data_IF_232674190292
#
_entry.id   IF_232674190292
#
_cell.length_a   1.000
_cell.length_b   1.000
_cell.length_c   1.000
_cell.angle_alpha   90.00
_cell.angle_beta   90.00
_cell.angle_gamma   90.00
#
_symmetry.space_group_name_H-M   'P 1'
#
loop_
_entity.id
_entity.type
_entity.pdbx_description
1 polymer ?
#
# COMPACT_ATOMS: atom_id res chain seq x y z
N UNK A 1 25.94 10.00 2.91
CA UNK A 1 25.22 9.34 3.69
C UNK A 1 23.89 9.25 4.25
N UNK A 2 22.91 8.43 3.75
CA UNK A 2 21.59 9.70 4.11
C UNK A 2 20.68 8.93 5.37
N UNK A 3 20.49 10.07 5.73
CA UNK A 3 20.17 10.06 7.38
C UNK A 3 18.96 8.93 7.41
N UNK A 4 19.17 8.47 8.43
CA UNK A 4 18.16 7.67 9.38
C UNK A 4 17.70 8.03 10.36
N UNK A 5 16.29 7.67 10.32
CA UNK A 5 14.85 8.31 10.78
C UNK A 5 15.30 7.34 12.29
N UNK A 6 15.82 8.22 13.28
CA UNK A 6 16.03 7.31 14.67
C UNK A 6 15.06 8.41 15.49
N UNK A 7 14.46 9.10 15.61
CA UNK A 7 13.79 9.60 16.78
C UNK A 7 12.18 9.73 16.29
N UNK A 8 11.37 8.70 17.43
CA UNK A 8 10.24 8.60 17.91
C UNK A 8 9.42 9.78 17.37
N UNK A 9 9.66 10.76 17.63
CA UNK A 9 9.05 12.59 17.11
C UNK A 9 9.73 12.77 15.64
N UNK A 10 9.96 12.47 15.20
CA UNK A 10 9.89 12.49 13.80
C UNK A 10 8.79 12.89 12.99
N UNK A 11 8.19 13.70 12.36
CA UNK A 11 7.16 14.10 11.95
C UNK A 11 6.36 13.19 10.69
N UNK A 12 7.26 12.42 9.80
CA UNK A 12 6.98 11.42 8.87
C UNK A 12 6.78 9.86 9.45
N UNK A 13 7.91 9.88 10.16
CA UNK A 13 7.39 8.18 11.51
C UNK A 13 6.23 8.43 12.11
N UNK A 14 5.71 9.97 12.75
CA UNK A 14 4.21 10.17 12.86
C UNK A 14 2.83 9.30 12.07
N UNK A 15 3.06 10.17 11.01
CA UNK A 15 2.56 10.05 9.58
C UNK A 15 2.30 8.51 9.79
N UNK A 16 3.44 7.50 9.30
CA UNK A 16 3.71 6.12 9.16
C UNK A 16 2.58 5.44 9.72
N UNK A 17 2.62 5.83 11.12
CA UNK A 17 1.64 4.83 12.01
C UNK A 17 0.33 5.32 12.37
N UNK A 18 -0.47 6.70 11.82
CA UNK A 18 -1.49 7.02 11.36
C UNK A 18 -2.25 6.16 10.43
N UNK A 19 -1.49 5.78 9.19
CA UNK A 19 -2.04 5.29 8.28
C UNK A 19 -2.57 3.79 8.11
N UNK A 20 -2.75 3.36 9.70
CA UNK A 20 -3.34 2.15 9.67
C UNK A 20 -4.71 2.32 9.92
N UNK A 21 -5.14 3.54 10.24
CA UNK A 21 -6.43 4.00 10.17
C UNK A 21 -6.98 4.71 9.22
N UNK A 22 -8.23 4.45 8.38
CA UNK A 22 -8.44 4.96 7.43
C UNK A 22 -8.59 6.62 7.29
N UNK A 23 -9.11 6.92 8.46
CA UNK A 23 -9.01 8.87 8.08
C UNK A 23 -7.81 9.17 7.98
N UNK A 24 -6.83 8.67 8.35
CA UNK A 24 -5.34 9.57 7.94
C UNK A 24 -4.68 8.79 6.61
N UNK A 25 -5.36 7.77 5.96
CA UNK A 25 -5.30 7.30 4.28
C UNK A 25 -6.18 8.43 3.63
N UNK A 26 -7.42 8.82 3.91
CA UNK A 26 -7.90 9.27 3.22
C UNK A 26 -7.27 11.15 3.57
N UNK A 27 -7.54 11.47 4.54
CA UNK A 27 -6.88 12.73 4.76
C UNK A 27 -5.11 12.90 4.16
N UNK A 28 -4.33 12.13 3.63
CA UNK A 28 -3.49 12.16 2.63
C UNK A 28 -3.31 11.51 1.62
N UNK A 29 -4.84 11.21 0.94
CA UNK A 29 -4.45 10.64 0.09
C UNK A 29 -3.85 9.15 -0.19
N UNK A 30 -3.31 8.52 0.66
CA UNK A 30 -2.09 7.79 0.68
C UNK A 30 -2.21 6.44 1.14
N UNK A 31 -1.39 5.49 0.94
CA UNK A 31 -1.47 3.74 1.91
C UNK A 31 -0.44 3.39 1.67
N UNK A 32 0.11 2.28 2.50
CA UNK A 32 1.33 1.17 2.52
C UNK A 32 0.61 0.12 1.87
N UNK A 33 1.94 -0.04 1.15
CA UNK A 33 1.91 -1.60 0.61
C UNK A 33 3.66 -2.17 1.20
N UNK A 34 3.51 -3.41 1.75
CA UNK A 34 5.03 -3.89 2.49
C UNK A 34 5.35 -5.34 1.94
N UNK A 35 6.43 -5.68 1.41
CA UNK A 35 7.08 -6.14 0.85
C UNK A 35 7.61 -6.02 -0.42
N UNK A 36 8.70 -7.03 -0.41
CA UNK A 36 9.90 -6.77 -2.02
C UNK A 36 9.10 -7.20 -3.30
N UNK A 37 8.21 -7.88 -3.29
CA UNK A 37 7.09 -8.00 -4.46
C UNK A 37 7.02 -6.99 -5.41
N UNK A 38 6.93 -5.70 -4.56
CA UNK A 38 6.35 -4.16 -4.83
C UNK A 38 7.78 -3.48 -5.71
N UNK A 39 9.10 -4.14 -5.49
CA UNK A 39 10.39 -3.66 -6.17
C UNK A 39 10.06 -3.98 -7.37
N UNK A 40 9.44 -4.94 -8.13
CA UNK A 40 9.87 -5.45 -9.16
C UNK A 40 8.11 -4.84 -10.51
N UNK A 41 7.46 -4.36 -9.31
CA UNK A 41 6.01 -3.59 -9.91
C UNK A 41 6.42 -2.31 -10.69
N UNK A 42 5.89 -2.52 -11.94
CA UNK A 42 6.25 -1.03 -12.55
C UNK A 42 5.04 -0.25 -12.53
N UNK A 43 4.98 -0.05 -11.10
CA UNK A 43 4.30 0.97 -10.29
C UNK A 43 5.19 2.33 -9.60
N UNK A 44 4.25 3.47 -10.00
CA UNK A 44 4.85 5.24 -9.43
C UNK A 44 4.74 4.70 -8.19
N UNK A 45 5.57 5.12 -6.96
CA UNK A 45 5.68 5.49 -5.54
C UNK A 45 5.68 6.31 -5.11
N UNK A 46 5.17 6.65 -4.09
CA UNK A 46 5.62 7.87 -3.50
C UNK A 46 6.70 8.20 -2.88
N UNK A 47 6.70 6.95 -1.97
CA UNK A 47 7.81 6.71 -1.07
C UNK A 47 8.16 4.99 -0.93
N UNK A 48 9.65 4.87 -0.46
CA UNK A 48 10.33 3.52 -0.22
C UNK A 48 11.01 3.98 1.10
N UNK A 49 10.27 3.06 2.37
CA UNK A 49 10.92 3.09 3.57
C UNK A 49 11.63 2.10 3.67
N UNK A 50 12.86 1.77 3.78
CA UNK A 50 13.25 0.16 4.33
C UNK A 50 14.05 1.11 5.94
N UNK A 51 14.22 -0.36 6.43
CA UNK A 51 14.53 -1.24 7.50
C UNK A 51 15.93 -1.13 7.68
N UNK A 52 16.52 -0.87 8.46
CA UNK A 52 18.08 -0.08 8.50
C UNK A 52 18.85 -1.11 8.29
N UNK A 53 18.60 -2.48 9.02
CA UNK A 53 19.12 -3.56 9.09
C UNK A 53 19.35 -4.52 7.83
N UNK A 54 18.23 -4.09 7.04
CA UNK A 54 18.43 -4.90 5.51
C UNK A 54 18.43 -3.54 4.45
N UNK A 55 18.91 -2.75 4.87
CA UNK A 55 19.10 -1.48 3.44
C UNK A 55 20.47 -1.62 2.27
N UNK A 56 21.22 -2.57 2.98
CA UNK A 56 22.37 -3.15 2.06
C UNK A 56 22.16 -4.07 1.22
N UNK A 57 20.97 -5.37 1.50
CA UNK A 57 20.67 -6.10 0.55
C UNK A 57 19.60 -5.86 -0.47
N UNK A 58 18.65 -4.87 -0.21
CA UNK A 58 17.80 -4.02 -0.64
C UNK A 58 18.62 -3.32 -1.65
N UNK A 59 19.84 -3.09 -1.54
CA UNK A 59 20.52 -1.71 -2.51
C UNK A 59 21.18 -2.88 -3.47
N UNK A 60 22.13 -3.66 -2.67
CA UNK A 60 23.01 -5.03 -3.77
C UNK A 60 22.10 -5.45 -4.96
N UNK A 61 20.62 -5.16 -3.93
CA UNK A 61 19.91 -6.39 -5.21
C UNK A 61 18.83 -5.54 -6.24
N UNK A 62 18.65 -4.44 -5.74
CA UNK A 62 17.55 -3.63 -6.67
C UNK A 62 18.00 -1.77 -6.95
N UNK A 63 19.28 -1.83 -6.44
CA UNK A 63 20.17 -0.52 -6.62
C UNK A 63 19.28 0.94 -5.77
N UNK A 64 18.55 0.85 -4.81
CA UNK A 64 17.56 1.20 -3.68
C UNK A 64 17.75 2.81 -3.92
N UNK A 65 19.19 3.09 -3.81
CA UNK A 65 19.93 4.10 -3.02
C UNK A 65 19.55 5.16 -4.22
N UNK A 66 19.30 4.75 -5.71
CA UNK A 66 19.10 5.84 -6.63
C UNK A 66 18.05 6.30 -6.37
N UNK A 67 17.06 6.05 -5.66
CA UNK A 67 15.48 7.05 -5.29
C UNK A 67 15.89 7.92 -4.45
N UNK A 68 15.65 8.96 -4.72
CA UNK A 68 15.21 10.32 -4.27
C UNK A 68 14.19 10.18 -2.93
N UNK A 69 13.35 9.64 -2.93
CA UNK A 69 12.54 9.17 -2.38
C UNK A 69 12.53 7.85 -1.25
N UNK A 70 14.11 7.81 -0.96
CA UNK A 70 13.82 6.61 0.18
C UNK A 70 14.22 7.02 1.54
N UNK A 71 13.87 6.68 2.47
CA UNK A 71 13.88 6.74 3.80
C UNK A 71 14.43 5.73 4.52
N UNK A 72 14.89 5.78 5.10
CA UNK A 72 15.98 4.78 6.23
C UNK A 72 15.13 4.70 7.49
N UNK A 73 14.50 3.48 8.16
CA UNK A 73 13.77 3.77 9.37
C UNK A 73 14.85 3.19 10.66
N UNK A 74 15.43 3.44 11.88
CA UNK A 74 16.17 2.26 12.46
C UNK A 74 14.75 1.69 12.77
N UNK A 75 15.66 0.12 13.39
CA UNK A 75 15.17 -1.12 13.62
C UNK A 75 13.57 -1.09 14.08
N UNK A 76 14.14 -0.65 15.72
CA UNK A 76 12.88 -0.79 16.22
C UNK A 76 11.72 0.36 15.48
N UNK A 77 11.95 1.36 15.08
CA UNK A 77 10.76 2.22 14.90
C UNK A 77 10.16 1.59 13.08
N UNK A 78 10.97 1.00 12.19
CA UNK A 78 10.35 0.11 11.54
C UNK A 78 9.41 -0.74 11.82
N UNK A 79 9.90 -1.74 12.70
CA UNK A 79 8.54 -2.54 12.95
C UNK A 79 8.08 -2.22 14.29
N UNK A 80 7.84 -1.17 14.04
CA UNK A 80 6.35 -0.59 14.79
C UNK A 80 5.32 -0.05 13.92
N UNK A 81 5.82 0.40 12.97
CA UNK A 81 5.04 0.85 11.69
C UNK A 81 4.78 0.04 10.39
N UNK A 82 5.60 -1.51 10.63
CA UNK A 82 4.93 -2.48 9.92
C UNK A 82 3.91 -3.13 10.41
N UNK A 83 2.87 -4.09 9.41
CA UNK A 83 1.13 -4.82 9.72
C UNK A 83 2.02 -5.99 9.57
N UNK A 84 2.86 -6.25 9.62
CA UNK A 84 3.75 -8.14 9.19
C UNK A 84 4.61 -8.65 10.47
N UNK A 85 4.40 -9.49 11.50
CA UNK A 85 5.11 -10.08 12.10
C UNK A 85 6.48 -10.39 11.54
N UNK A 86 6.39 -11.07 10.43
CA UNK A 86 7.83 -11.39 9.86
C UNK A 86 7.62 -10.70 8.63
N UNK A 87 8.23 -9.44 8.76
CA UNK A 87 8.80 -8.11 7.96
C UNK A 87 9.62 -8.52 6.88
N UNK A 88 9.53 -8.10 5.60
CA UNK A 88 10.67 -8.27 4.42
C UNK A 88 11.55 -7.14 5.05
N UNK A 89 11.22 -6.01 5.70
CA UNK A 89 12.31 -5.06 5.78
C UNK A 89 11.55 -3.66 5.00
N UNK A 90 10.75 -3.99 4.40
CA UNK A 90 10.50 -2.40 3.22
C UNK A 90 9.09 -2.34 2.95
N UNK A 91 8.68 -1.08 2.87
CA UNK A 91 7.37 -0.74 3.24
C UNK A 91 7.22 0.56 1.69
N UNK A 92 6.22 0.61 1.05
CA UNK A 92 5.97 1.39 -0.08
C UNK A 92 4.93 2.14 -0.16
N UNK A 93 4.93 3.90 0.24
CA UNK A 93 3.62 4.52 0.09
C UNK A 93 3.04 4.80 -1.58
N UNK A 94 1.98 4.47 -1.63
CA UNK A 94 1.64 5.10 -2.84
C UNK A 94 0.28 5.68 -2.88
N UNK A 95 0.10 6.62 -3.64
CA UNK A 95 -1.04 7.31 -3.73
C UNK A 95 -2.42 6.54 -4.04
N UNK A 96 -3.86 6.62 -3.56
CA UNK A 96 -4.94 6.33 -4.08
C UNK A 96 -5.74 6.75 -5.02
N UNK A 97 -6.14 5.79 -5.53
CA UNK A 97 -6.99 6.08 -7.20
C UNK A 97 -8.09 7.05 -6.51
N UNK A 98 -8.33 8.13 -7.14
CA UNK A 98 -9.44 9.14 -6.67
C UNK A 98 -10.74 8.93 -8.13
N UNK A 99 -11.02 7.95 -8.16
CA UNK A 99 -11.74 7.58 -9.62
C UNK A 99 -13.30 7.92 -9.17
N UNK A 100 -14.21 8.29 -9.63
CA UNK A 100 -15.75 8.56 -10.16
C UNK A 100 -16.51 7.83 -10.88
N UNK A 101 -17.84 7.52 -10.79
CA UNK A 101 -18.44 6.79 -11.79
C UNK A 101 -18.64 7.09 -13.27
N UNK A 102 -17.75 8.46 -13.50
CA UNK A 102 -17.57 8.87 -15.15
C UNK A 102 -16.45 8.14 -15.45
N UNK A 103 -15.31 7.64 -14.66
CA UNK A 103 -14.24 7.00 -14.65
C UNK A 103 -14.29 5.89 -15.83
N UNK A 104 -15.93 5.04 -15.62
CA UNK A 104 -15.74 3.98 -15.37
C UNK A 104 -16.35 3.27 -17.48
N UNK A 105 -15.83 2.40 -17.96
CA UNK A 105 -15.88 1.75 -19.04
C UNK A 105 -15.81 0.36 -19.02
N UNK A 106 -17.23 -0.11 -19.85
CA UNK A 106 -16.84 -1.50 -19.75
C UNK A 106 -17.60 -1.94 -18.76
N UNK A 107 -17.24 -3.18 -18.17
CA UNK A 107 -17.68 -3.96 -17.22
C UNK A 107 -18.22 -3.50 -15.88
N UNK A 108 -18.65 -3.31 -14.80
CA UNK A 108 -18.19 -3.33 -13.51
C UNK A 108 -18.58 -4.52 -12.29
N UNK A 109 -17.77 -4.61 -11.31
CA UNK A 109 -18.53 -5.81 -10.36
C UNK A 109 -18.93 -4.66 -8.98
N UNK A 110 -19.60 -4.79 -8.53
CA UNK A 110 -20.01 -4.53 -7.16
C UNK A 110 -19.98 -5.32 -6.16
N UNK A 111 -19.06 -4.75 -4.98
CA UNK A 111 -19.24 -5.05 -3.65
C UNK A 111 -20.09 -4.36 -2.93
N UNK A 112 -21.15 -5.44 -2.19
CA UNK A 112 -22.15 -5.12 -1.74
C UNK A 112 -21.62 -5.67 0.00
N UNK A 113 -21.27 -4.57 0.88
CA UNK A 113 -21.31 -4.80 2.41
C UNK A 113 -20.41 -5.93 2.67
N UNK A 114 -19.39 -5.93 1.89
CA UNK A 114 -18.47 -7.25 1.89
C UNK A 114 -17.35 -6.60 2.98
N UNK A 115 -17.64 -7.02 3.78
CA UNK A 115 -16.22 -6.85 5.66
C UNK A 115 -15.06 -7.36 5.23
N UNK A 116 -14.95 -8.30 4.84
CA UNK A 116 -13.44 -9.57 5.06
C UNK A 116 -12.80 -9.02 4.18
N UNK A 117 -10.73 -8.59 4.47
CA UNK A 117 -10.25 -8.12 4.07
C UNK A 117 -9.69 -9.32 2.99
N UNK A 118 -10.16 -10.78 3.28
CA UNK A 118 -9.48 -11.60 2.23
C UNK A 118 -10.62 -12.16 1.05
N UNK A 119 -11.51 -12.02 1.73
CA UNK A 119 -12.76 -11.98 0.61
C UNK A 119 -12.65 -11.03 -0.54
N UNK A 120 -12.54 -9.76 -0.32
CA UNK A 120 -12.14 -8.83 -1.16
C UNK A 120 -10.86 -8.74 -2.30
N UNK A 121 -10.13 -9.13 -1.38
CA UNK A 121 -8.73 -9.27 -1.86
C UNK A 121 -8.75 -10.85 -2.83
N UNK A 122 -9.72 -11.74 -2.43
CA UNK A 122 -9.66 -12.96 -3.49
C UNK A 122 -10.69 -12.24 -4.66
N UNK A 123 -11.56 -11.69 -4.32
CA UNK A 123 -12.54 -11.41 -5.54
C UNK A 123 -11.68 -10.43 -6.69
N UNK A 124 -11.18 -9.32 -6.12
CA UNK A 124 -9.95 -8.54 -6.64
C UNK A 124 -9.12 -9.57 -7.39
N UNK A 125 -8.74 -10.27 -7.42
CA UNK A 125 -7.73 -11.40 -8.02
C UNK A 125 -8.14 -11.64 -8.71
N UNK A 126 -9.51 -12.49 -8.48
CA UNK A 126 -10.40 -13.14 -9.46
C UNK A 126 -10.99 -11.77 -10.94
N UNK A 127 -11.27 -10.94 -10.23
CA UNK A 127 -11.53 -9.71 -11.41
C UNK A 127 -10.48 -9.42 -12.29
N UNK A 128 -9.34 -9.41 -11.75
CA UNK A 128 -7.89 -8.89 -12.48
C UNK A 128 -7.79 -10.31 -13.23
N UNK A 129 -7.93 -11.47 -12.93
CA UNK A 129 -7.71 -12.75 -14.14
C UNK A 129 -8.47 -13.01 -14.76
N UNK A 130 -10.05 -12.33 -14.60
CA UNK A 130 -11.03 -12.04 -15.71
C UNK A 130 -11.45 -11.12 -16.52
N UNK A 131 -9.90 -10.09 -16.54
CA UNK A 131 -10.00 -8.51 -17.04
C UNK A 131 -11.11 -7.79 -17.07
N UNK A 132 -11.47 -7.81 -15.03
CA UNK A 132 -12.73 -7.00 -14.72
C UNK A 132 -11.71 -5.28 -14.90
N UNK A 133 -11.79 -4.44 -14.94
CA UNK A 133 -11.38 -3.13 -14.46
C UNK A 133 -12.25 -2.14 -13.28
N UNK A 134 -13.11 -2.25 -13.32
CA UNK A 134 -13.95 -1.33 -12.28
C UNK A 134 -14.62 -1.61 -11.34
N UNK A 135 -14.12 -1.46 -10.56
CA UNK A 135 -14.73 -2.46 -8.84
C UNK A 135 -15.25 -1.14 -8.19
N UNK A 136 -16.71 -1.01 -7.62
CA UNK A 136 -17.28 -0.22 -6.83
C UNK A 136 -17.72 -1.00 -5.24
N UNK A 137 -17.55 -0.56 -4.87
CA UNK A 137 -17.73 -0.72 -2.55
C UNK A 137 -18.65 0.17 -2.25
N UNK A 138 -19.64 -0.54 -2.12
CA UNK A 138 -20.94 0.14 -1.14
C UNK A 138 -20.47 0.72 0.33
N UNK A 139 -21.19 1.62 0.83
CA UNK A 139 -21.16 1.92 2.20
C UNK A 139 -20.79 0.40 3.00
N UNK A 140 -20.07 0.50 4.32
CA UNK A 140 -20.22 -0.85 4.90
C UNK A 140 -18.99 -1.46 4.33
N UNK A 141 -18.70 -1.58 3.28
CA UNK A 141 -17.21 -2.60 2.28
C UNK A 141 -16.19 -2.29 3.49
N UNK A 142 -15.62 -2.93 3.04
CA UNK A 142 -13.95 -3.24 3.50
C UNK A 142 -13.42 -1.84 2.85
N UNK A 143 -12.33 -1.04 3.75
CA UNK A 143 -11.48 -0.91 3.01
C UNK A 143 -10.52 -1.10 2.24
N UNK A 144 -10.66 -1.44 0.77
CA UNK A 144 -9.05 -1.86 -0.06
C UNK A 144 -7.90 -1.20 0.27
N UNK A 145 -7.83 -0.35 0.63
CA UNK A 145 -6.31 0.51 0.73
C UNK A 145 -5.99 0.39 2.62
N UNK A 146 -7.18 -1.14 2.94
CA UNK A 146 -6.28 -1.35 4.42
C UNK A 146 -4.98 -2.10 4.38
N UNK A 147 -3.82 -2.08 5.33
CA UNK A 147 -2.78 -3.16 4.36
C UNK A 147 -3.14 -4.85 4.72
N UNK A 148 -3.98 -4.97 5.44
CA UNK A 148 -4.60 -6.55 5.15
C UNK A 148 -5.04 -6.91 3.76
N UNK A 149 -6.23 -5.58 3.23
CA UNK A 149 -6.40 -5.78 2.33
C UNK A 149 -5.58 -5.66 1.01
N UNK A 150 -5.21 -4.23 1.08
CA UNK A 150 -3.98 -4.70 -0.16
C UNK A 150 -2.75 -5.47 -0.11
N UNK A 151 -2.44 -6.31 0.94
CA UNK A 151 -1.40 -7.70 1.03
C UNK A 151 -2.56 -8.68 0.03
N UNK A 152 -3.89 -8.94 0.56
CA UNK A 152 -4.53 -10.11 -0.17
C UNK A 152 -4.77 -9.53 -1.53
N UNK A 153 -4.68 -8.39 -2.09
CA UNK A 153 -4.81 -8.42 -3.53
C UNK A 153 -3.59 -8.63 -4.43
N UNK A 154 -2.89 -9.21 -3.84
CA UNK A 154 -1.68 -9.51 -4.49
C UNK A 154 -0.96 -8.08 -5.54
N UNK A 155 -1.10 -7.11 -5.50
CA UNK A 155 -0.99 -5.94 -6.29
C UNK A 155 -2.04 -5.91 -7.47
N UNK A 156 -3.28 -6.51 -7.70
CA UNK A 156 -4.40 -5.97 -8.18
C UNK A 156 -4.71 -4.90 -8.01
N UNK A 157 -4.75 -3.98 -6.97
CA UNK A 157 -5.96 -2.92 -6.33
C UNK A 157 -4.88 -1.78 -7.53
N UNK A 158 -3.87 -1.84 -7.87
CA UNK A 158 -2.80 -0.60 -8.74
C UNK A 158 -3.62 -1.03 -10.52
N UNK A 159 -4.34 -2.10 -10.74
CA UNK A 159 -4.65 -2.45 -11.75
C UNK A 159 -6.53 -1.89 -12.20
N UNK A 160 -7.00 -1.34 -10.95
CA UNK A 160 -8.24 -1.56 -10.69
C UNK A 160 -8.69 0.45 -10.73
N UNK A 161 -9.68 0.72 -11.39
CA UNK A 161 -10.70 1.61 -10.85
C UNK A 161 -11.68 1.43 -9.73
N UNK A 162 -10.94 1.36 -8.75
CA UNK A 162 -11.78 1.78 -7.43
C UNK A 162 -12.59 3.11 -6.93
N UNK A 163 -13.97 2.42 -6.66
CA UNK A 163 -14.78 3.57 -6.52
C UNK A 163 -15.51 3.51 -5.06
N UNK A 164 -16.24 4.37 -4.55
CA UNK A 164 -16.98 4.05 -3.04
C UNK A 164 -18.22 5.25 -3.19
N UNK A 165 -19.01 4.28 -3.05
CA UNK A 165 -20.20 4.77 -3.10
C UNK A 165 -21.39 4.17 -1.36
#
# INVERSE_FOLDING_TARGET
MRDVIASPDNKFYKLLKKLDKKKYRDENSIFKAEGEKFLNENINFNKIIVKESKFEYFDEKYDISKHDNLTILKDNLFDEVSTQENSQGIIFLYSKNLNTIEDIQGDVVILDDIQDPGNAGTIIRTMIAANFQNLILTKGSVDVYNPKTVRATMSGIFKLNIIYE
#
